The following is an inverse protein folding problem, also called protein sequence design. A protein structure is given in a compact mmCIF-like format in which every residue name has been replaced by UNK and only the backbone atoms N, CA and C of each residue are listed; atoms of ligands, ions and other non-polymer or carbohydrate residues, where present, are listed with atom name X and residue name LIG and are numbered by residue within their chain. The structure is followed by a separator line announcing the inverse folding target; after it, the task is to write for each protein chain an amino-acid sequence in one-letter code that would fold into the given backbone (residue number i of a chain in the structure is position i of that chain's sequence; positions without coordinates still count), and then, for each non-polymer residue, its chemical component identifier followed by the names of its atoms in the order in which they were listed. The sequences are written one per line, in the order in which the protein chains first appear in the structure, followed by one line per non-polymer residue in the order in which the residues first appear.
data_IF_970300548114
#
_entry.id   IF_970300548114
#
_cell.length_a   1.000
_cell.length_b   1.000
_cell.length_c   1.000
_cell.angle_alpha   90.00
_cell.angle_beta   90.00
_cell.angle_gamma   90.00
#
_symmetry.space_group_name_H-M   'P 1'
#
loop_
_entity.id
_entity.type
_entity.pdbx_description
1 polymer ?
#
# COMPACT_ATOMS: atom_id res chain seq x y z
N UNK A 1 -13.52 -22.12 -18.37
CA UNK A 1 -11.46 -22.31 -18.00
C UNK A 1 -11.21 -23.82 -18.13
N UNK A 2 -12.25 -25.07 -18.54
CA UNK A 2 -11.72 -25.70 -19.48
C UNK A 2 -11.47 -25.19 -20.73
N UNK A 3 -11.63 -24.47 -21.51
CA UNK A 3 -10.89 -23.80 -22.75
C UNK A 3 -9.39 -23.23 -22.71
N UNK A 4 -9.08 -22.66 -21.40
CA UNK A 4 -7.97 -22.47 -21.04
C UNK A 4 -7.05 -23.85 -21.10
N UNK A 5 -7.21 -24.96 -20.25
CA UNK A 5 -6.84 -26.17 -20.19
C UNK A 5 -6.32 -26.78 -21.70
N UNK A 6 -7.36 -26.78 -22.31
CA UNK A 6 -7.65 -27.18 -23.87
C UNK A 6 -7.11 -26.44 -24.72
N UNK A 7 -7.06 -25.27 -24.61
CA UNK A 7 -6.36 -24.88 -25.78
C UNK A 7 -4.49 -25.01 -25.62
N UNK A 8 -4.12 -25.45 -25.03
CA UNK A 8 -2.73 -24.95 -24.41
C UNK A 8 -1.65 -26.04 -24.38
N UNK A 9 -1.12 -26.78 -24.60
CA UNK A 9 -0.13 -28.43 -24.42
C UNK A 9 1.23 -27.49 -24.31
N UNK A 10 1.57 -26.53 -24.63
CA UNK A 10 3.08 -25.48 -24.51
C UNK A 10 2.62 -24.69 -23.47
N UNK A 11 1.70 -24.25 -22.78
CA UNK A 11 1.91 -23.42 -21.07
C UNK A 11 2.21 -21.94 -22.03
N UNK A 12 2.18 -21.51 -23.44
CA UNK A 12 2.42 -20.54 -23.69
C UNK A 12 1.51 -19.07 -23.66
N UNK A 13 0.57 -19.88 -23.31
CA UNK A 13 -0.79 -18.78 -23.18
C UNK A 13 -0.57 -18.20 -21.47
N UNK A 14 0.30 -19.17 -20.88
CA UNK A 14 0.12 -18.34 -19.09
C UNK A 14 1.62 -17.63 -19.09
N UNK A 15 2.54 -17.57 -19.87
CA UNK A 15 3.36 -16.49 -19.94
C UNK A 15 2.93 -15.23 -21.19
N UNK A 16 1.99 -15.36 -21.77
CA UNK A 16 1.82 -14.15 -22.32
C UNK A 16 1.83 -13.26 -22.24
N UNK A 17 2.04 -12.26 -22.85
CA UNK A 17 2.02 -10.60 -22.72
C UNK A 17 1.40 -9.59 -23.32
N UNK A 18 0.51 -9.32 -23.06
CA UNK A 18 -0.64 -8.11 -23.70
C UNK A 18 0.46 -6.93 -24.51
N UNK A 19 -0.10 -5.81 -25.16
CA UNK A 19 0.73 -4.76 -25.46
C UNK A 19 0.92 -3.68 -24.30
N UNK A 20 0.60 -4.13 -23.33
CA UNK A 20 0.86 -2.85 -21.85
C UNK A 20 1.62 -3.84 -21.09
N UNK A 21 2.47 -4.79 -21.43
CA UNK A 21 3.03 -6.00 -20.68
C UNK A 21 2.37 -6.44 -19.35
N UNK A 22 0.62 -7.16 -19.48
CA UNK A 22 -0.17 -7.47 -18.68
C UNK A 22 0.35 -9.00 -18.53
N UNK A 23 0.42 -9.97 -18.02
CA UNK A 23 0.00 -11.07 -18.11
C UNK A 23 -0.70 -11.74 -17.77
N UNK A 24 -1.29 -12.97 -17.80
CA UNK A 24 -2.77 -13.48 -17.58
C UNK A 24 -2.83 -13.33 -15.96
N UNK A 25 -1.61 -13.60 -15.10
CA UNK A 25 -1.79 -13.14 -13.47
C UNK A 25 -2.39 -11.70 -12.89
N UNK A 26 -1.81 -10.64 -14.03
CA UNK A 26 -2.19 -8.96 -13.78
C UNK A 26 -3.76 -9.25 -14.40
N UNK A 27 -4.53 -9.83 -15.18
CA UNK A 27 -5.70 -9.79 -15.85
C UNK A 27 -6.73 -10.71 -14.34
N UNK A 28 -6.30 -11.69 -14.07
CA UNK A 28 -6.82 -12.47 -12.77
C UNK A 28 -7.20 -11.97 -11.73
N UNK A 29 -5.94 -11.36 -11.25
CA UNK A 29 -5.55 -10.27 -10.30
C UNK A 29 -6.05 -9.05 -9.99
N UNK A 30 -6.86 -8.49 -11.40
CA UNK A 30 -7.62 -7.40 -11.55
C UNK A 30 -9.27 -7.22 -12.00
N UNK A 31 -9.29 -8.56 -12.66
CA UNK A 31 -10.64 -8.77 -13.13
C UNK A 31 -11.43 -10.42 -12.78
N UNK A 32 -10.68 -11.25 -12.70
CA UNK A 32 -10.63 -12.40 -12.28
C UNK A 32 -11.36 -12.76 -10.84
N UNK A 33 -12.17 -14.10 -10.82
CA UNK A 33 -12.55 -14.61 -9.33
C UNK A 33 -11.22 -15.20 -8.97
N UNK A 34 -11.43 -15.43 -7.37
CA UNK A 34 -10.67 -16.47 -6.63
C UNK A 34 -10.32 -17.66 -7.36
N UNK A 35 -11.56 -18.40 -8.03
CA UNK A 35 -11.10 -19.25 -8.67
C UNK A 35 -10.34 -19.21 -10.26
N UNK A 36 -10.18 -18.31 -10.85
CA UNK A 36 -9.42 -18.18 -11.85
C UNK A 36 -8.52 -18.03 -11.74
N UNK A 37 -8.03 -17.27 -10.81
CA UNK A 37 -6.45 -17.20 -10.06
C UNK A 37 -5.90 -18.43 -9.14
N UNK A 38 -6.81 -19.47 -8.70
CA UNK A 38 -6.53 -20.23 -8.29
C UNK A 38 -6.02 -21.65 -9.43
N UNK A 39 -6.75 -21.79 -10.23
CA UNK A 39 -6.14 -22.18 -11.34
C UNK A 39 -5.68 -21.81 -12.10
N UNK A 40 -5.29 -20.68 -12.58
CA UNK A 40 -3.80 -20.25 -12.78
C UNK A 40 -2.95 -20.39 -12.08
N UNK A 41 -2.62 -20.33 -10.58
CA UNK A 41 -1.52 -20.80 -9.95
C UNK A 41 -1.14 -21.50 -9.82
N UNK A 42 -2.01 -22.51 -9.89
CA UNK A 42 -1.93 -24.43 -10.04
C UNK A 42 -0.96 -24.74 -11.39
N UNK A 43 -1.30 -24.05 -12.20
CA UNK A 43 -0.49 -23.87 -13.41
C UNK A 43 1.17 -23.94 -13.58
N UNK A 44 1.00 -22.47 -12.88
CA UNK A 44 2.10 -21.50 -12.84
C UNK A 44 3.10 -22.17 -12.30
N UNK A 45 2.83 -22.87 -10.95
CA UNK A 45 3.72 -23.62 -10.48
C UNK A 45 4.31 -24.61 -10.89
N UNK A 46 3.96 -25.39 -11.83
CA UNK A 46 4.38 -26.13 -12.80
C UNK A 46 5.52 -26.05 -13.64
N UNK A 47 5.45 -24.56 -13.40
CA UNK A 47 6.66 -24.12 -15.01
C UNK A 47 7.73 -23.30 -14.18
N UNK A 48 7.80 -23.18 -13.16
CA UNK A 48 9.22 -21.81 -12.78
C UNK A 48 9.94 -22.75 -11.58
N UNK A 49 10.99 -22.61 -11.97
CA UNK A 49 12.19 -22.81 -10.98
C UNK A 49 12.86 -21.77 -10.29
N UNK A 50 13.19 -20.13 -10.85
CA UNK A 50 14.04 -19.42 -11.08
C UNK A 50 13.49 -18.15 -10.33
N UNK A 51 12.36 -17.38 -11.05
CA UNK A 51 11.25 -16.46 -10.21
C UNK A 51 9.99 -16.60 -10.02
N UNK A 52 9.72 -16.20 -8.87
CA UNK A 52 8.38 -16.09 -8.57
C UNK A 52 7.40 -14.81 -9.62
N UNK A 53 6.54 -15.82 -10.43
CA UNK A 53 5.89 -15.02 -12.17
C UNK A 53 5.31 -14.19 -11.37
N UNK A 54 4.52 -13.96 -10.44
CA UNK A 54 3.69 -13.14 -9.47
C UNK A 54 4.21 -11.78 -8.76
N UNK A 55 5.26 -11.85 -9.31
CA UNK A 55 6.70 -10.43 -9.11
C UNK A 55 6.59 -9.97 -10.39
N UNK A 56 6.31 -10.59 -11.20
CA UNK A 56 7.11 -9.84 -12.87
C UNK A 56 5.97 -8.81 -12.70
N UNK A 57 6.39 -7.45 -13.78
CA UNK A 57 5.40 -6.44 -13.58
C UNK A 57 5.03 -5.73 -15.10
N UNK A 58 4.59 -5.42 -15.32
CA UNK A 58 3.86 -4.89 -16.60
C UNK A 58 4.57 -3.49 -17.12
N UNK A 59 4.57 -2.94 -17.92
CA UNK A 59 4.87 -1.68 -18.44
C UNK A 59 4.68 -0.59 -18.02
N UNK A 60 3.94 -0.43 -17.33
CA UNK A 60 4.14 0.69 -16.26
C UNK A 60 4.79 0.28 -14.80
N UNK A 61 5.31 -0.92 -14.29
CA UNK A 61 5.76 -1.67 -13.44
C UNK A 61 5.11 -1.69 -11.98
N UNK A 62 4.02 -1.95 -12.26
CA UNK A 62 2.76 -2.30 -11.39
C UNK A 62 3.07 -4.68 -11.52
N UNK A 63 2.57 -4.45 -10.35
CA UNK A 63 2.77 -6.36 -10.37
C UNK A 63 1.76 -6.65 -10.05
N UNK A 64 0.97 -8.15 -10.33
CA UNK A 64 -0.51 -8.63 -10.49
C UNK A 64 -1.25 -8.28 -8.86
N UNK A 65 -0.34 -8.30 -7.47
CA UNK A 65 -0.80 -7.94 -6.17
C UNK A 65 -0.83 -6.27 -5.97
N UNK A 66 -0.37 -5.63 -6.11
CA UNK A 66 -0.47 -4.10 -7.13
C UNK A 66 -1.72 -3.81 -7.41
N UNK A 67 -2.43 -4.49 -8.67
CA UNK A 67 -3.46 -4.85 -9.18
C UNK A 67 -4.66 -4.92 -8.37
N UNK A 68 -4.83 -6.16 -8.13
CA UNK A 68 -5.68 -6.93 -6.75
C UNK A 68 -5.81 -5.97 -5.52
N UNK A 69 -4.98 -5.21 -5.07
CA UNK A 69 -5.73 -4.16 -3.98
C UNK A 69 -5.56 -3.17 -4.63
N UNK A 70 -6.05 -2.38 -5.46
CA UNK A 70 -5.63 -1.51 -6.04
C UNK A 70 -7.42 -1.42 -6.86
N UNK A 71 -7.88 -2.82 -7.28
CA UNK A 71 -9.65 -3.19 -8.04
C UNK A 71 -10.64 -1.78 -7.04
N UNK A 72 -11.36 -1.63 -8.06
CA UNK A 72 -12.76 -1.36 -7.50
C UNK A 72 -13.63 -2.46 -6.54
N UNK A 73 -14.32 -2.43 -5.64
CA UNK A 73 -15.02 -2.84 -4.79
C UNK A 73 -16.12 -3.18 -4.74
N UNK A 74 -16.43 -1.75 -5.68
CA UNK A 74 -18.18 -1.98 -6.09
C UNK A 74 -18.63 -2.73 -6.59
N UNK A 75 -16.92 -3.87 -7.27
CA UNK A 75 -17.97 -4.56 -8.67
C UNK A 75 -17.89 -6.05 -7.87
N UNK A 76 -16.94 -6.41 -7.28
CA UNK A 76 -17.03 -7.69 -6.60
C UNK A 76 -17.24 -8.26 -5.21
N UNK A 77 -16.71 -6.82 -4.22
CA UNK A 77 -17.14 -6.94 -3.00
C UNK A 77 -15.36 -7.18 -2.49
N UNK A 78 -15.13 -6.11 -1.49
CA UNK A 78 -14.27 -6.20 -0.43
C UNK A 78 -13.39 -7.83 -0.24
N UNK A 79 -14.93 -8.87 0.09
CA UNK A 79 -14.30 -9.87 0.58
C UNK A 79 -13.86 -10.97 -0.88
N UNK A 80 -13.99 -10.46 -2.04
CA UNK A 80 -13.41 -11.29 -2.96
C UNK A 80 -11.48 -10.68 -3.30
N UNK A 81 -11.74 -9.42 -3.09
CA UNK A 81 -10.32 -9.14 -3.67
C UNK A 81 -9.84 -9.20 -2.33
N UNK A 82 -10.09 -9.32 -1.34
CA UNK A 82 -9.23 -10.13 0.05
C UNK A 82 -8.73 -11.00 -0.18
N UNK A 83 -9.76 -12.56 -0.37
CA UNK A 83 -9.40 -13.80 -0.49
C UNK A 83 -8.42 -13.97 -1.85
N UNK A 84 -8.47 -12.97 -2.71
CA UNK A 84 -7.27 -12.95 -4.28
C UNK A 84 -5.74 -12.24 -3.26
N UNK A 85 -6.47 -10.96 -2.43
CA UNK A 85 -4.99 -10.85 -2.17
C UNK A 85 -4.26 -11.62 -1.54
N UNK A 86 -4.89 -12.54 -0.08
CA UNK A 86 -4.56 -13.68 0.65
C UNK A 86 -3.86 -14.80 -0.53
N UNK A 87 -4.16 -15.10 -1.41
CA UNK A 87 -3.81 -15.94 -2.24
C UNK A 87 -2.90 -15.75 -2.88
N UNK A 88 -2.58 -14.45 -3.04
CA UNK A 88 -1.38 -14.06 -4.13
C UNK A 88 0.18 -13.86 -2.95
N UNK A 89 -0.80 -13.63 -1.59
CA UNK A 89 0.61 -13.31 -0.31
C UNK A 89 0.66 -15.01 0.23
N UNK A 90 0.40 -16.29 -0.32
CA UNK A 90 0.36 -17.11 -0.01
C UNK A 90 1.46 -17.80 -0.95
N UNK A 91 1.47 -17.10 -1.83
CA UNK A 91 1.88 -17.60 -3.45
C UNK A 91 3.47 -16.17 -3.29
N UNK A 92 4.16 -16.00 -2.35
CA UNK A 92 4.91 -14.52 -1.97
C UNK A 92 4.82 -13.66 -3.04
N UNK A 93 3.82 -13.55 -3.41
CA UNK A 93 3.45 -11.97 -4.12
C UNK A 93 3.89 -10.90 -3.76
N UNK A 94 4.53 -9.55 -4.01
CA UNK A 94 4.98 -8.79 -3.68
C UNK A 94 4.12 -7.38 -4.65
N UNK A 95 3.55 -6.70 -3.34
CA UNK A 95 3.06 -5.19 -4.10
C UNK A 95 4.22 -4.12 -5.09
N UNK A 96 5.09 -3.83 -4.46
CA UNK A 96 6.39 -3.27 -5.24
C UNK A 96 7.55 -4.10 -5.24
N UNK A 97 8.12 -4.01 -6.22
CA UNK A 97 9.27 -4.14 -6.88
C UNK A 97 10.82 -3.40 -5.87
N UNK A 98 11.53 -4.23 -5.50
CA UNK A 98 12.92 -3.90 -4.62
C UNK A 98 13.41 -2.48 -5.56
N UNK A 99 13.31 -1.65 -4.43
CA UNK A 99 13.32 -0.04 -4.92
C UNK A 99 12.19 0.40 -4.93
N UNK A 100 11.12 0.13 -5.14
CA UNK A 100 10.11 0.95 -5.65
C UNK A 100 9.31 1.77 -4.92
N UNK A 101 9.58 1.49 -3.69
CA UNK A 101 8.82 1.91 -2.83
C UNK A 101 8.76 3.40 -2.11
N UNK A 102 9.66 3.67 -1.84
CA UNK A 102 10.27 5.07 -1.18
C UNK A 102 11.66 5.79 -2.23
N UNK A 103 11.90 6.76 -2.32
CA UNK A 103 13.15 7.43 -2.72
C UNK A 103 13.54 8.19 -1.60
N UNK A 104 15.05 8.15 -1.58
CA UNK A 104 15.50 8.44 -0.24
C UNK A 104 16.63 9.48 -0.97
N UNK A 105 15.99 10.41 -0.39
CA UNK A 105 17.54 12.22 -0.19
C UNK A 105 17.55 12.37 0.71
N UNK A 106 19.36 12.57 0.90
CA UNK A 106 20.04 12.94 1.71
C UNK A 106 21.22 13.90 1.30
N UNK A 107 20.69 15.32 1.80
CA UNK A 107 21.53 16.49 2.02
C UNK A 107 22.57 16.47 3.28
N UNK A 108 23.19 17.61 3.16
CA UNK A 108 24.51 18.17 4.39
C UNK A 108 23.85 17.59 5.63
N UNK A 109 22.65 18.01 5.69
CA UNK A 109 21.89 18.07 6.76
C UNK A 109 20.55 16.95 7.45
N UNK A 110 19.96 16.56 6.33
CA UNK A 110 18.94 16.37 6.50
C UNK A 110 18.68 14.95 5.75
N UNK A 111 18.42 13.72 5.80
CA UNK A 111 18.05 11.95 5.44
C UNK A 111 16.38 12.30 5.42
N UNK A 112 15.83 12.66 4.01
CA UNK A 112 14.28 12.51 4.03
C UNK A 112 13.77 11.31 3.01
N UNK A 113 12.55 10.92 3.57
CA UNK A 113 12.11 10.00 2.69
C UNK A 113 10.68 10.33 2.38
N UNK A 114 10.60 9.93 0.87
CA UNK A 114 9.51 10.46 -0.04
C UNK A 114 9.25 9.17 -0.58
N UNK A 115 7.55 9.02 -0.22
CA UNK A 115 6.74 7.74 -0.86
C UNK A 115 6.74 8.09 -2.17
N UNK A 116 6.75 6.84 -2.95
CA UNK A 116 6.56 6.82 -4.63
C UNK A 116 4.85 7.01 -4.74
N UNK A 117 4.65 7.49 -5.59
CA UNK A 117 3.25 8.67 -6.00
C UNK A 117 2.20 6.89 -6.10
N UNK A 118 2.33 5.79 -6.50
CA UNK A 118 1.64 4.57 -6.32
C UNK A 118 1.52 3.96 -4.78
N UNK A 119 2.31 4.24 -3.83
CA UNK A 119 2.76 3.58 -2.66
C UNK A 119 1.70 4.90 -2.16
N UNK A 120 1.66 6.04 -1.98
CA UNK A 120 0.91 7.16 -1.76
C UNK A 120 -0.82 7.22 -2.07
N UNK A 121 -1.04 7.31 -3.62
CA UNK A 121 -2.67 6.42 -3.65
C UNK A 121 -2.89 5.42 -3.34
N UNK A 122 -2.25 4.44 -3.15
CA UNK A 122 -2.77 3.22 -2.47
C UNK A 122 -2.99 2.86 -0.56
N UNK A 123 -2.15 3.60 -0.22
CA UNK A 123 -2.00 3.90 1.11
C UNK A 123 -2.94 5.25 1.34
N UNK A 124 -3.29 5.59 0.73
CA UNK A 124 -4.64 7.03 0.50
C UNK A 124 -6.40 5.99 0.91
N UNK A 125 -6.09 5.41 0.09
CA UNK A 125 -7.17 4.51 -0.30
C UNK A 125 -7.38 3.18 0.43
N UNK A 126 -6.55 2.82 0.98
CA UNK A 126 -6.34 1.80 2.07
C UNK A 126 -6.66 2.16 3.41
N UNK A 127 -6.39 3.71 3.48
CA UNK A 127 -6.97 4.20 4.88
C UNK A 127 -8.09 4.83 4.59
N UNK A 128 -8.53 4.95 3.76
CA UNK A 128 -10.27 5.55 3.54
C UNK A 128 -11.00 4.41 3.86
N UNK A 129 -10.62 2.59 3.42
CA UNK A 129 -11.22 1.46 3.51
C UNK A 129 -11.66 1.37 5.23
N UNK A 130 -10.66 1.44 6.08
CA UNK A 130 -11.10 0.93 7.21
C UNK A 130 -11.37 2.14 8.14
N UNK A 131 -11.65 3.11 7.48
CA UNK A 131 -12.94 3.94 8.32
C UNK A 131 -14.11 4.07 7.47
N UNK A 132 -14.42 3.41 6.47
CA UNK A 132 -15.66 2.99 5.94
C UNK A 132 -16.51 2.35 6.43
N UNK A 133 -17.92 2.41 6.18
CA UNK A 133 -18.77 1.89 7.16
C UNK A 133 -18.56 -0.01 6.22
N UNK A 134 -18.94 -0.93 7.16
CA UNK A 134 -18.67 -2.07 7.12
C UNK A 134 -20.09 -2.56 5.98
N UNK A 135 -19.76 -3.00 5.14
CA UNK A 135 -20.81 -3.11 4.13
C UNK A 135 -21.68 -4.18 4.60
N UNK A 136 -21.63 -4.70 5.76
CA UNK A 136 -22.48 -5.78 6.31
C UNK A 136 -23.30 -4.99 7.41
N UNK A 137 -24.59 -4.18 6.88
CA UNK A 137 -25.58 -3.39 6.89
C UNK A 137 -26.80 -3.68 6.17
N UNK A 138 -27.06 -5.12 6.42
CA UNK A 138 -28.43 -5.26 6.21
C UNK A 138 -28.72 -6.54 7.13
N UNK A 139 -29.64 -5.91 8.49
CA UNK A 139 -30.03 -6.83 9.68
C UNK A 139 -29.01 -7.29 10.77
N UNK A 140 -29.30 -5.81 11.74
CA UNK A 140 -28.92 -6.26 13.19
C UNK A 140 -28.82 -5.02 13.74
N UNK A 141 -29.96 -4.93 15.18
CA UNK A 141 -30.51 -3.75 15.74
C UNK A 141 -29.13 -3.46 16.68
N UNK A 142 -27.89 -3.52 16.22
CA UNK A 142 -27.12 -3.13 17.33
C UNK A 142 -25.88 -1.93 17.29
N UNK A 143 -26.62 -0.91 17.62
CA UNK A 143 -26.37 0.46 17.30
C UNK A 143 -24.97 1.08 17.97
N UNK A 144 -24.23 0.43 19.25
CA UNK A 144 -23.46 0.64 20.16
C UNK A 144 -21.83 0.36 19.45
N UNK A 145 -21.79 -1.14 19.22
CA UNK A 145 -20.72 -1.23 19.03
C UNK A 145 -19.88 -0.96 17.83
N UNK A 146 -20.95 -0.60 16.85
CA UNK A 146 -20.32 0.02 15.45
C UNK A 146 -19.69 1.43 15.89
N UNK A 147 -20.22 2.17 16.60
CA UNK A 147 -19.86 4.02 16.81
C UNK A 147 -18.66 3.75 18.07
N UNK A 148 -18.49 3.14 18.77
CA UNK A 148 -17.08 2.33 19.06
C UNK A 148 -16.18 2.26 18.59
N UNK A 149 -16.82 1.26 17.64
CA UNK A 149 -15.37 0.79 16.72
C UNK A 149 -14.68 1.97 15.80
N UNK A 150 -15.72 2.71 15.33
CA UNK A 150 -15.32 3.92 14.30
C UNK A 150 -14.39 5.11 15.09
N UNK A 151 -15.60 5.54 16.53
CA UNK A 151 -14.29 6.20 17.30
C UNK A 151 -12.98 5.90 17.46
N UNK A 152 -12.42 4.41 17.31
CA UNK A 152 -11.51 4.19 17.68
C UNK A 152 -10.74 4.38 16.20
N UNK A 153 -10.84 4.02 14.79
CA UNK A 153 -10.20 3.67 14.12
C UNK A 153 -10.25 5.53 13.71
N UNK A 154 -10.93 6.31 14.08
CA UNK A 154 -10.08 8.10 13.62
C UNK A 154 -9.53 7.90 14.98
N UNK A 155 -9.35 8.02 16.17
CA UNK A 155 -7.98 8.12 16.85
C UNK A 155 -7.09 7.69 16.41
N UNK A 156 -7.08 6.17 16.27
CA UNK A 156 -5.45 5.73 15.44
C UNK A 156 -5.25 5.86 14.63
N UNK A 157 -6.25 6.91 13.42
CA UNK A 157 -5.99 7.56 12.17
C UNK A 157 -5.52 8.82 12.62
N UNK A 158 -5.64 9.54 13.57
CA UNK A 158 -5.26 10.61 14.38
C UNK A 158 -3.82 10.76 15.06
N UNK A 159 -3.93 9.89 15.88
CA UNK A 159 -2.18 9.19 16.14
C UNK A 159 -1.50 9.17 14.89
N UNK A 160 -1.82 7.97 14.20
CA UNK A 160 -0.70 8.04 12.62
C UNK A 160 -0.29 9.60 11.67
N UNK A 161 -1.75 10.06 11.78
CA UNK A 161 -1.27 11.47 11.15
C UNK A 161 -0.55 12.47 11.42
N UNK A 162 -0.79 12.54 12.92
CA UNK A 162 -0.07 13.08 14.16
C UNK A 162 1.45 12.41 13.88
N UNK A 163 1.90 11.72 14.11
CA UNK A 163 3.00 10.74 14.13
C UNK A 163 4.03 11.44 12.65
N UNK A 164 3.18 11.51 11.26
CA UNK A 164 3.64 11.93 10.62
C UNK A 164 3.96 13.24 10.72
N UNK A 165 3.24 14.00 10.65
CA UNK A 165 3.06 15.84 10.66
C UNK A 165 4.24 16.02 11.58
N UNK A 166 4.92 15.03 12.94
CA UNK A 166 6.23 15.37 13.96
C UNK A 166 7.36 14.90 12.77
N UNK A 167 7.19 13.96 11.89
CA UNK A 167 7.89 13.11 11.28
C UNK A 167 8.45 13.98 10.43
N UNK A 168 7.85 15.10 9.68
CA UNK A 168 8.43 16.49 8.66
C UNK A 168 9.35 17.29 9.20
N UNK A 169 10.61 16.96 8.30
CA UNK A 169 11.26 18.32 8.38
C UNK A 169 10.87 19.88 8.20
N UNK A 170 11.19 20.73 9.39
CA UNK A 170 10.56 21.66 9.29
C UNK A 170 10.51 22.81 8.59
N UNK A 171 11.52 22.24 7.42
CA UNK A 171 11.56 22.79 6.04
C UNK A 171 11.48 21.86 4.69
N UNK A 172 10.36 21.34 4.27
CA UNK A 172 9.95 19.84 3.47
C UNK A 172 10.81 20.35 2.18
N UNK A 173 10.39 21.93 1.98
CA UNK A 173 9.88 22.06 0.46
C UNK A 173 11.60 23.62 -0.10
N UNK A 174 12.87 22.47 0.31
CA UNK A 174 14.13 23.31 0.17
C UNK A 174 14.53 24.00 -1.16
N UNK A 175 13.68 24.54 -1.81
CA UNK A 175 13.99 24.92 -3.15
C UNK A 175 13.56 26.28 -3.25
N UNK A 176 12.60 27.67 -2.64
CA UNK A 176 12.50 28.76 -2.70
C UNK A 176 13.44 29.27 -2.21
N UNK A 177 14.64 30.52 -2.20
CA UNK A 177 15.26 31.24 -1.35
C UNK A 177 14.28 32.85 -0.59
N UNK A 178 12.94 32.44 -1.26
CA UNK A 178 12.49 33.99 -0.83
C UNK A 178 10.70 33.94 -0.50
N UNK A 179 10.38 32.95 0.03
CA UNK A 179 9.47 33.00 1.15
C UNK A 179 9.51 32.31 2.22
N UNK A 180 8.79 33.78 3.83
CA UNK A 180 9.17 33.36 4.68
C UNK A 180 8.37 32.19 5.31
N UNK A 181 9.36 31.15 5.27
CA UNK A 181 8.54 29.47 5.48
C UNK A 181 7.44 30.07 6.61
N UNK A 182 6.61 30.00 6.95
CA UNK A 182 5.26 30.31 7.44
C UNK A 182 5.08 28.35 7.87
N UNK A 183 5.59 27.58 7.60
CA UNK A 183 5.54 26.46 7.78
C UNK A 183 5.36 25.74 9.56
N UNK A 184 5.67 26.72 10.42
CA UNK A 184 5.57 26.37 11.50
C UNK A 184 4.27 26.52 12.11
N UNK A 185 3.17 27.76 11.21
CA UNK A 185 2.15 28.22 11.63
C UNK A 185 1.69 26.97 10.72
N UNK A 186 1.87 26.89 9.88
CA UNK A 186 1.13 26.10 8.90
C UNK A 186 0.99 24.55 9.38
N UNK A 187 2.13 23.57 10.13
CA UNK A 187 2.23 22.64 10.93
C UNK A 187 1.53 22.82 11.80
N UNK A 188 1.34 23.73 12.50
CA UNK A 188 0.54 24.07 13.78
C UNK A 188 -1.15 23.98 13.32
N UNK A 189 -1.57 24.68 12.16
CA UNK A 189 -2.64 24.64 12.02
C UNK A 189 -3.57 22.83 11.58
N UNK A 190 -2.41 22.28 10.76
CA UNK A 190 -2.77 20.73 10.57
C UNK A 190 -3.01 20.17 11.58
N UNK A 191 -1.88 20.63 12.32
CA UNK A 191 -2.17 19.02 13.87
C UNK A 191 -3.46 19.30 14.50
N UNK A 192 -3.90 21.03 14.51
CA UNK A 192 -5.12 21.11 14.90
C UNK A 192 -6.56 20.56 14.31
N UNK A 193 -6.24 20.86 12.81
CA UNK A 193 -7.20 20.26 12.02
C UNK A 193 -7.20 18.41 12.02
N UNK A 194 -6.39 17.88 12.30
CA UNK A 194 -6.05 16.51 12.62
C UNK A 194 -6.25 16.18 14.14
N UNK A 195 -6.32 16.72 14.51
CA UNK A 195 -6.71 16.61 16.41
C UNK A 195 -8.45 17.15 16.64
N UNK A 196 -9.38 17.86 15.07
CA UNK A 196 -10.48 18.15 15.31
C UNK A 196 -11.14 16.89 14.90
N UNK A 197 -10.26 15.87 14.45
CA UNK A 197 -11.43 14.48 13.54
C UNK A 197 -11.35 15.07 11.90
N UNK A 198 -10.51 16.16 11.61
CA UNK A 198 -10.49 15.93 9.82
C UNK A 198 -9.21 15.11 9.60
N UNK A 199 -8.85 13.76 10.51
CA UNK A 199 -8.00 13.72 9.66
C UNK A 199 -7.58 13.26 8.25
N UNK A 200 -8.73 11.73 8.23
CA UNK A 200 -9.14 11.82 7.26
C UNK A 200 -9.15 12.54 5.84
N UNK A 201 -9.51 13.74 5.73
CA UNK A 201 -9.52 14.43 4.26
C UNK A 201 -8.41 15.17 4.26
N UNK A 202 -7.12 14.69 4.69
CA UNK A 202 -6.02 16.00 4.94
C UNK A 202 -4.80 14.46 4.86
N UNK A 203 -5.09 13.89 4.66
CA UNK A 203 -4.11 12.00 4.35
C UNK A 203 -3.69 12.42 2.70
N UNK A 204 -4.51 12.47 2.11
CA UNK A 204 -3.90 12.90 0.47
C UNK A 204 -2.34 14.18 0.71
N UNK A 205 -2.87 15.38 1.37
CA UNK A 205 -1.86 16.19 1.83
C UNK A 205 -0.60 15.39 2.05
N UNK A 206 -0.79 15.30 3.82
CA UNK A 206 0.48 14.60 3.94
C UNK A 206 1.46 13.33 3.34
N UNK A 207 0.82 12.84 2.70
CA UNK A 207 1.79 11.47 1.94
C UNK A 207 2.43 12.34 1.18
N UNK A 208 2.10 13.47 0.47
CA UNK A 208 3.30 14.80 -0.30
C UNK A 208 4.72 15.26 0.74
N UNK A 209 4.41 14.35 2.06
CA UNK A 209 4.92 15.41 2.78
C UNK A 209 6.80 14.58 2.32
N UNK A 210 7.78 14.76 2.51
CA UNK A 210 8.55 14.08 2.89
C UNK A 210 9.01 13.70 4.49
N UNK A 211 9.24 12.93 4.80
CA UNK A 211 9.10 12.31 6.04
C UNK A 211 10.84 12.29 6.37
N UNK A 212 11.44 12.46 7.72
CA UNK A 212 12.82 12.20 8.29
C UNK A 212 13.04 10.83 8.60
N UNK A 213 14.42 10.23 7.70
CA UNK A 213 14.82 8.86 7.70
C UNK A 213 14.46 8.18 9.06
N UNK A 214 14.77 9.09 10.48
CA UNK A 214 15.32 8.55 11.66
C UNK A 214 13.72 8.60 12.26
N UNK A 215 12.81 9.38 11.94
CA UNK A 215 11.27 8.88 12.06
C UNK A 215 10.61 7.86 11.60
N UNK A 216 11.10 7.41 10.57
CA UNK A 216 10.62 6.10 9.89
C UNK A 216 10.21 4.76 10.92
N UNK A 217 10.68 4.54 11.98
CA UNK A 217 10.33 3.33 12.53
C UNK A 217 9.20 3.60 13.47
N UNK A 218 9.23 4.87 13.84
CA UNK A 218 7.48 5.65 14.66
C UNK A 218 6.61 5.07 13.92
N UNK A 219 6.92 6.16 12.72
CA UNK A 219 5.79 6.04 11.41
C UNK A 219 5.23 4.63 11.00
N UNK A 220 5.85 3.67 10.97
CA UNK A 220 5.96 2.11 10.31
C UNK A 220 5.13 1.29 12.17
N UNK A 221 6.02 1.59 13.43
CA UNK A 221 4.72 0.89 14.13
C UNK A 221 3.53 1.70 14.31
N UNK A 222 3.27 2.74 13.76
CA UNK A 222 1.48 3.36 13.93
C UNK A 222 0.99 3.02 12.79
N UNK A 223 1.77 2.76 11.85
CA UNK A 223 0.87 1.95 10.10
C UNK A 223 0.55 0.50 10.79
N UNK A 224 1.66 0.14 11.22
CA UNK A 224 1.30 -1.65 11.60
C UNK A 224 0.02 -1.91 12.29
N UNK A 225 0.17 -1.06 13.76
CA UNK A 225 -1.02 -0.58 14.80
C UNK A 225 -2.37 0.04 14.19
N UNK A 226 -2.41 0.37 13.16
CA UNK A 226 -3.48 0.76 12.34
C UNK A 226 -3.77 -0.12 11.62
N UNK A 227 -3.72 -0.73 10.71
CA UNK A 227 -3.68 -1.99 10.27
C UNK A 227 -4.44 -2.99 10.85
N UNK A 228 -4.11 -3.13 11.81
CA UNK A 228 -4.50 -4.41 12.84
C UNK A 228 -5.68 -4.40 13.26
N UNK A 229 -5.66 -2.74 13.35
CA UNK A 229 -7.30 -2.33 14.13
C UNK A 229 -8.84 -3.22 13.45
N UNK A 230 -8.51 -2.94 12.11
CA UNK A 230 -9.55 -3.94 11.29
C UNK A 230 -9.45 -5.03 10.53
N UNK A 231 -9.82 -5.73 11.37
CA UNK A 231 -9.73 -7.51 10.25
C UNK A 231 -8.33 -7.55 9.96
N UNK A 232 -7.50 -7.12 10.67
CA UNK A 232 -5.70 -7.30 10.15
C UNK A 232 -6.04 -7.17 8.16
N UNK A 233 -5.83 -5.63 8.01
CA UNK A 233 -5.94 -4.76 6.97
C UNK A 233 -4.74 -5.88 6.02
N UNK A 234 -4.60 -6.66 4.97
CA UNK A 234 -3.92 -7.26 4.71
C UNK A 234 -2.75 -6.89 3.77
N UNK A 235 -3.36 -5.34 3.09
CA UNK A 235 -2.38 -4.88 1.66
C UNK A 235 -1.88 -3.49 2.87
N UNK A 236 -2.40 -3.29 3.97
CA UNK A 236 -1.71 -2.26 4.65
C UNK A 236 -0.31 -2.61 5.55
N UNK A 237 -0.42 -4.14 5.85
CA UNK A 237 0.57 -5.09 6.53
C UNK A 237 1.50 -5.67 5.40
N UNK A 238 1.32 -5.64 4.35
CA UNK A 238 2.06 -5.93 3.41
C UNK A 238 2.78 -4.67 2.40
N UNK A 239 2.29 -3.74 2.87
CA UNK A 239 2.91 -2.51 2.31
C UNK A 239 4.08 -1.92 3.37
N UNK A 240 3.49 -2.30 4.62
CA UNK A 240 4.19 -2.18 6.16
C UNK A 240 5.71 -2.83 6.02
N UNK A 241 5.37 -4.11 5.78
CA UNK A 241 6.33 -5.40 5.28
C UNK A 241 7.71 -5.04 4.59
N UNK A 242 7.16 -4.59 3.08
CA UNK A 242 8.20 -3.80 2.11
C UNK A 242 8.45 -2.67 2.53
N UNK A 243 7.98 -1.53 3.15
CA UNK A 243 8.49 -0.63 3.55
C UNK A 243 9.49 -0.82 4.82
N UNK A 244 9.20 -1.54 5.72
CA UNK A 244 10.46 -1.97 6.25
C UNK A 244 12.06 -2.68 6.20
N UNK A 245 11.33 -3.47 5.00
CA UNK A 245 12.69 -4.12 4.28
C UNK A 245 13.49 -3.02 3.43
N UNK A 246 13.20 -2.31 2.71
CA UNK A 246 13.08 -1.12 1.84
C UNK A 246 14.15 0.48 2.77
N UNK A 247 13.69 0.09 3.96
CA UNK A 247 14.47 0.85 5.11
C UNK A 247 15.79 0.15 5.26
N UNK A 248 15.72 -1.06 5.90
CA UNK A 248 17.11 -2.18 6.34
C UNK A 248 18.02 -1.92 5.00
N UNK A 249 17.67 -2.05 3.64
CA UNK A 249 18.50 -2.29 2.92
C UNK A 249 19.11 -1.17 2.55
N UNK A 250 18.52 0.18 2.45
CA UNK A 250 19.18 1.11 2.21
C UNK A 250 20.18 1.63 3.10
N UNK A 251 19.83 1.51 4.99
CA UNK A 251 20.80 1.47 6.08
C UNK A 251 22.29 0.78 5.55
N UNK A 252 22.36 -0.49 5.23
CA UNK A 252 23.20 -1.30 4.77
C UNK A 252 24.21 -0.92 3.65
N UNK A 253 23.66 0.20 2.59
CA UNK A 253 24.04 0.26 1.11
C UNK A 253 25.45 1.87 1.69
N UNK A 254 25.00 2.24 2.99
CA UNK A 254 25.83 3.39 3.34
C UNK A 254 27.08 2.99 4.13
N UNK A 255 27.77 1.56 4.24
CA UNK A 255 28.31 1.13 5.31
C UNK A 255 29.39 0.50 4.89
N UNK A 256 29.64 1.13 3.25
CA UNK A 256 31.11 0.00 2.81
C UNK A 256 31.92 1.73 2.26
N UNK A 257 33.08 2.26 3.23
CA UNK A 257 34.03 2.95 2.92
C UNK A 257 34.65 2.15 1.70
N UNK A 258 35.32 2.56 0.99
CA UNK A 258 36.19 2.42 -0.01
C UNK A 258 37.34 2.59 1.02
#
# INVERSE_FOLDING_TARGET
MELLADLDSTNRNLTARTLAGNSPTHYAAQYGSIRVLEILLQRLTLLSDEANPLNATNDAGVTSLYLAGSRDTTINGVNERDAIVQLLLEHNARLFLRGGVAVFSESASIASVTMHERVRRCLAQWMAEVNGPSQEAEDDDHNHDHQAGAQTSDVLLTELCAEWMASVPSHPFLSTPKRSSNWADISALLLVVISAGYAHDFVPLLLELPLLRTSMPFFLARLERFARFSRDHLLLLQLHAELSEGVLENTNVVVTPC
#
